data_IF_787630905875
#
_entry.id   IF_787630905875
#
_cell.length_a   1.000
_cell.length_b   1.000
_cell.length_c   1.000
_cell.angle_alpha   90.00
_cell.angle_beta   90.00
_cell.angle_gamma   90.00
#
_symmetry.space_group_name_H-M   'P 1'
#
loop_
_entity.id
_entity.type
_entity.pdbx_description
1 polymer ?
#
# COMPACT_ATOMS: atom_id res chain seq x y z
N UNK A 1 -19.47 -36.00 -40.62
CA UNK A 1 -19.41 -36.18 -39.16
C UNK A 1 -18.81 -35.56 -38.14
N UNK A 2 -18.90 -34.62 -37.18
CA UNK A 2 -18.96 -33.14 -36.32
C UNK A 2 -17.13 -33.05 -36.50
N UNK A 3 -16.87 -31.97 -36.56
CA UNK A 3 -15.60 -31.26 -36.27
C UNK A 3 -16.39 -30.63 -34.60
N UNK A 4 -16.12 -31.16 -33.89
CA UNK A 4 -16.17 -31.21 -32.22
C UNK A 4 -15.33 -30.04 -31.71
N UNK A 5 -15.75 -28.96 -31.45
CA UNK A 5 -15.49 -28.26 -30.08
C UNK A 5 -14.28 -27.34 -30.32
N UNK A 6 -14.30 -26.29 -30.78
CA UNK A 6 -13.09 -25.30 -30.60
C UNK A 6 -13.30 -24.42 -29.38
N UNK A 7 -13.43 -25.27 -28.29
CA UNK A 7 -13.97 -24.42 -27.04
C UNK A 7 -12.74 -24.28 -25.69
N UNK A 8 -11.49 -24.16 -25.45
CA UNK A 8 -11.36 -24.17 -24.05
C UNK A 8 -10.05 -23.56 -23.89
N UNK A 9 -9.81 -21.88 -24.46
CA UNK A 9 -8.16 -21.60 -24.31
C UNK A 9 -8.91 -20.11 -23.42
N UNK A 10 -10.29 -19.99 -22.98
CA UNK A 10 -9.90 -18.41 -22.55
C UNK A 10 -10.80 -18.51 -21.10
N UNK A 11 -10.04 -19.66 -20.18
CA UNK A 11 -10.54 -19.81 -19.04
C UNK A 11 -9.44 -19.59 -17.98
N UNK A 12 -8.22 -19.35 -18.46
CA UNK A 12 -7.44 -18.82 -17.60
C UNK A 12 -6.47 -17.67 -17.46
N UNK A 13 -7.70 -16.39 -17.71
CA UNK A 13 -7.07 -14.97 -16.96
C UNK A 13 -7.43 -14.83 -15.64
N UNK A 14 -7.38 -16.00 -14.92
CA UNK A 14 -7.58 -15.71 -13.27
C UNK A 14 -6.19 -14.99 -12.68
N UNK A 15 -5.88 -13.61 -13.75
CA UNK A 15 -4.97 -13.16 -12.76
C UNK A 15 -4.91 -12.59 -11.52
N UNK A 16 -3.86 -12.96 -10.70
CA UNK A 16 -3.30 -12.38 -9.64
C UNK A 16 -2.75 -11.14 -9.89
N UNK A 17 -3.86 -10.15 -9.11
CA UNK A 17 -3.27 -8.74 -9.18
C UNK A 17 -2.84 -8.02 -8.05
N UNK A 18 -1.57 -7.24 -7.95
CA UNK A 18 -1.04 -6.52 -6.82
C UNK A 18 -1.25 -4.83 -7.25
N UNK A 19 -1.37 -4.14 -6.28
CA UNK A 19 -1.20 -2.91 -6.72
C UNK A 19 -1.10 -1.84 -4.78
N UNK A 20 -0.52 -0.97 -5.37
CA UNK A 20 0.23 -0.18 -4.23
C UNK A 20 1.15 -0.53 -3.95
N UNK A 21 1.92 0.02 -2.56
CA UNK A 21 2.88 -0.21 -2.34
C UNK A 21 2.85 -1.11 -0.85
N UNK A 22 4.12 -2.30 -1.31
CA UNK A 22 3.80 -3.19 -0.53
C UNK A 22 4.67 -3.00 0.52
N UNK A 23 4.58 -2.49 1.37
CA UNK A 23 5.51 -2.14 2.39
C UNK A 23 5.26 -3.17 3.97
N UNK A 24 5.95 -3.18 4.42
CA UNK A 24 6.80 -4.44 5.62
C UNK A 24 5.55 -4.02 6.81
N UNK A 25 4.20 -4.49 7.35
CA UNK A 25 3.47 -4.20 8.67
C UNK A 25 4.62 -3.84 9.83
N UNK A 26 5.93 -5.24 9.90
CA UNK A 26 6.24 -5.04 10.83
C UNK A 26 7.40 -4.00 10.65
N UNK A 27 7.75 -3.31 9.74
CA UNK A 27 8.45 -1.89 9.70
C UNK A 27 7.61 -0.64 9.99
N UNK A 28 6.38 -0.79 10.02
CA UNK A 28 5.16 0.59 11.18
C UNK A 28 5.58 0.46 12.38
N UNK A 29 5.51 -0.82 12.89
CA UNK A 29 6.15 -1.17 14.74
C UNK A 29 7.07 -0.58 14.90
N UNK A 30 8.17 -0.54 13.82
CA UNK A 30 9.83 -0.07 14.41
C UNK A 30 10.23 1.51 13.98
N UNK A 31 9.43 1.99 13.67
CA UNK A 31 9.16 3.69 13.29
C UNK A 31 9.10 4.30 14.54
N UNK A 32 9.36 5.58 14.59
CA UNK A 32 9.66 6.66 15.92
C UNK A 32 9.26 7.74 15.57
N UNK A 33 8.53 8.07 16.37
CA UNK A 33 8.33 9.54 16.53
C UNK A 33 9.42 10.78 16.22
N UNK A 34 9.46 11.69 15.31
CA UNK A 34 10.59 12.51 15.15
C UNK A 34 11.17 12.33 13.82
N UNK A 35 11.09 10.70 13.37
CA UNK A 35 11.53 10.58 11.83
C UNK A 35 11.55 11.60 11.13
N UNK A 36 12.21 11.99 9.28
CA UNK A 36 11.88 12.66 9.23
C UNK A 36 11.11 11.62 7.92
N UNK A 37 9.76 12.54 7.06
CA UNK A 37 9.81 11.56 5.65
C UNK A 37 10.57 11.09 4.96
N UNK A 38 11.79 10.88 4.53
CA UNK A 38 12.44 10.35 3.81
C UNK A 38 13.34 9.19 5.01
N UNK A 39 13.29 9.46 5.98
CA UNK A 39 13.52 8.52 6.47
C UNK A 39 12.46 6.58 6.93
N UNK A 40 11.05 7.35 6.97
CA UNK A 40 9.91 6.70 6.54
C UNK A 40 9.88 6.34 5.35
N UNK A 41 10.41 6.77 4.48
CA UNK A 41 9.95 6.27 2.96
C UNK A 41 11.31 5.65 2.76
N UNK A 42 12.32 5.38 3.40
CA UNK A 42 13.36 4.64 3.10
C UNK A 42 12.82 3.02 3.46
N UNK A 43 12.49 3.26 5.19
CA UNK A 43 11.83 2.16 5.76
C UNK A 43 10.47 1.13 4.81
N UNK A 44 9.85 2.04 4.59
CA UNK A 44 8.28 1.52 3.86
C UNK A 44 8.23 1.87 1.72
N UNK A 45 9.15 2.36 1.56
CA UNK A 45 9.04 2.88 0.42
C UNK A 45 8.16 3.98 0.07
N UNK A 46 7.84 4.23 -1.23
CA UNK A 46 7.39 5.88 -1.31
C UNK A 46 5.49 5.01 -0.82
N UNK A 47 4.94 6.63 -0.51
CA UNK A 47 3.58 6.69 -0.35
C UNK A 47 3.01 6.69 -1.69
N UNK A 48 1.84 5.88 -1.20
CA UNK A 48 0.54 5.95 -2.42
C UNK A 48 0.07 7.38 -2.42
N UNK A 49 -0.01 8.30 -1.39
CA UNK A 49 -0.89 8.98 -0.97
C UNK A 49 -0.46 10.06 -0.40
N UNK A 50 -0.53 12.09 -0.46
CA UNK A 50 0.58 12.59 0.49
C UNK A 50 -0.87 13.94 0.14
N UNK A 51 -1.36 13.89 1.35
CA UNK A 51 -2.56 15.05 1.67
C UNK A 51 -1.92 15.70 2.95
N UNK A 52 -1.97 17.49 2.28
CA UNK A 52 -1.60 18.15 3.25
C UNK A 52 -2.68 18.50 3.93
N UNK A 53 -2.64 18.90 5.31
CA UNK A 53 -3.31 19.25 5.67
C UNK A 53 -3.63 21.03 6.45
N UNK A 54 -4.76 21.04 6.89
CA UNK A 54 -4.69 22.45 7.15
C UNK A 54 -3.61 23.51 7.87
N UNK A 55 -3.30 22.73 9.02
CA UNK A 55 -2.16 23.01 10.16
C UNK A 55 -1.04 23.43 9.14
N UNK A 56 -0.48 23.00 7.78
CA UNK A 56 0.53 22.79 7.28
C UNK A 56 1.42 21.31 7.55
N UNK A 57 0.75 20.15 8.17
CA UNK A 57 1.20 19.04 8.05
C UNK A 57 1.00 18.54 6.93
N UNK A 58 1.31 17.37 6.74
CA UNK A 58 1.19 16.11 5.76
C UNK A 58 0.68 15.37 6.56
N UNK A 59 -0.26 14.59 6.13
CA UNK A 59 -0.62 12.84 6.42
C UNK A 59 -0.28 11.90 4.71
N UNK A 60 1.00 11.12 5.36
CA UNK A 60 1.43 9.98 4.19
C UNK A 60 0.50 8.67 4.24
N UNK A 61 0.25 8.25 2.75
CA UNK A 61 -0.60 6.90 3.04
C UNK A 61 0.03 6.16 2.18
N UNK A 62 -0.25 4.97 2.86
CA UNK A 62 0.20 3.57 1.87
C UNK A 62 -0.50 2.46 2.27
N UNK A 63 -1.10 2.07 0.80
CA UNK A 63 -2.22 1.27 0.74
C UNK A 63 -1.53 -0.18 0.13
N UNK A 64 -1.96 -1.63 0.39
CA UNK A 64 -1.21 -2.19 -0.56
C UNK A 64 -2.22 -3.29 -0.80
N UNK A 65 -2.78 -3.77 -2.17
CA UNK A 65 -4.09 -4.85 -2.22
C UNK A 65 -3.26 -5.67 -2.95
N UNK A 66 -3.68 -6.78 -2.95
CA UNK A 66 -3.83 -8.37 -3.53
C UNK A 66 -5.04 -9.48 -4.09
N UNK A 67 -5.41 -9.67 -5.12
CA UNK A 67 -6.60 -9.92 -5.57
C UNK A 67 -5.94 -11.48 -5.91
N UNK A 68 -6.89 -12.50 -6.21
CA UNK A 68 -6.70 -13.55 -6.92
C UNK A 68 -8.20 -14.25 -6.57
N UNK A 69 -8.05 -15.32 -7.37
CA UNK A 69 -9.65 -16.01 -7.54
C UNK A 69 -9.68 -16.94 -6.10
N UNK A 70 -8.94 -16.72 -5.18
CA UNK A 70 -8.77 -17.65 -3.87
C UNK A 70 -9.02 -16.32 -2.90
N UNK A 71 -9.30 -15.15 -3.13
CA UNK A 71 -9.35 -14.33 -2.27
C UNK A 71 -8.58 -12.67 -2.66
N UNK A 72 -9.16 -11.73 -1.59
CA UNK A 72 -8.52 -10.11 -1.54
C UNK A 72 -7.72 -10.29 -0.36
N UNK A 73 -6.70 -9.67 -0.13
CA UNK A 73 -6.29 -8.66 1.18
C UNK A 73 -5.85 -7.06 0.85
N UNK A 74 -6.55 -6.46 2.11
CA UNK A 74 -5.42 -4.59 1.82
C UNK A 74 -5.27 -5.07 3.08
N UNK A 75 -4.37 -4.07 3.10
CA UNK A 75 -3.30 -3.32 4.21
C UNK A 75 -3.74 -1.72 4.23
N UNK A 76 -3.60 -1.00 4.61
CA UNK A 76 -3.13 0.57 4.16
C UNK A 76 -2.75 0.79 6.21
N UNK A 77 -1.92 2.20 5.86
CA UNK A 77 -1.56 2.87 7.23
C UNK A 77 -1.33 4.61 6.79
N UNK A 78 -1.63 4.87 7.65
CA UNK A 78 -1.50 6.64 7.17
C UNK A 78 -0.65 7.80 8.56
N UNK A 79 0.30 8.00 8.00
CA UNK A 79 1.21 8.59 8.93
C UNK A 79 1.35 9.82 9.09
N UNK A 80 1.03 10.47 10.27
CA UNK A 80 1.01 11.89 9.98
C UNK A 80 2.48 12.70 10.77
N UNK A 81 2.76 13.76 9.58
CA UNK A 81 3.68 14.45 9.85
C UNK A 81 3.28 16.02 10.24
N UNK A 82 4.47 16.68 11.31
CA UNK A 82 4.01 17.84 11.59
C UNK A 82 4.34 18.79 10.42
N UNK A 83 4.30 20.23 10.54
CA UNK A 83 4.77 21.24 9.50
C UNK A 83 6.47 21.42 9.35
N UNK A 84 7.05 20.56 10.33
CA UNK A 84 8.26 20.30 10.45
C UNK A 84 8.86 19.38 9.39
N UNK A 85 7.86 18.62 8.85
CA UNK A 85 8.21 17.12 8.39
C UNK A 85 8.23 16.08 9.08
N UNK A 86 7.98 15.80 10.15
CA UNK A 86 8.45 15.00 11.30
C UNK A 86 7.28 14.62 11.55
N UNK A 87 7.66 13.09 11.51
CA UNK A 87 6.61 11.87 12.26
C UNK A 87 5.67 12.31 13.40
N UNK A 88 4.75 12.63 13.36
CA UNK A 88 3.98 12.80 14.70
C UNK A 88 3.58 11.67 15.78
N UNK A 89 3.15 10.33 15.20
CA UNK A 89 2.51 9.52 15.74
C UNK A 89 2.66 8.06 14.63
N UNK A 90 2.55 6.90 15.45
CA UNK A 90 2.64 5.60 15.06
C UNK A 90 1.28 5.06 15.78
N UNK A 91 0.87 4.61 14.59
CA UNK A 91 -0.26 3.71 14.77
C UNK A 91 0.06 2.65 15.53
N UNK A 92 -0.36 2.50 16.83
CA UNK A 92 -0.75 1.34 17.73
C UNK A 92 -1.26 0.06 17.54
#
# INVERSE_FOLDING_TARGET
MKPLISLSAAALLAGCVSMGTNYDPAAVERLQVGMTKAQVIEMLGQPNQVITIASGGQKLIWVHSTGSMFGANARSVGLPFGPDGRLIEVPK
#
